data_IF_130803521145
#
_entry.id   IF_130803521145
#
_cell.length_a   1.000
_cell.length_b   1.000
_cell.length_c   1.000
_cell.angle_alpha   90.00
_cell.angle_beta   90.00
_cell.angle_gamma   90.00
#
_symmetry.space_group_name_H-M   'P 1'
#
loop_
_entity.id
_entity.type
_entity.pdbx_description
1 polymer ?
#
# COMPACT_ATOMS: atom_id res chain seq x y z
N UNK A 1 13.42 -6.16 -22.01
CA UNK A 1 12.71 -4.53 -21.89
C UNK A 1 12.68 -4.33 -20.16
N UNK A 2 13.53 -4.73 -19.42
CA UNK A 2 13.52 -4.29 -18.28
C UNK A 2 12.90 -3.48 -17.52
N UNK A 3 11.55 -3.70 -16.87
CA UNK A 3 10.54 -2.37 -15.89
C UNK A 3 11.39 -1.74 -15.49
N UNK A 4 11.86 -0.52 -15.53
CA UNK A 4 12.35 0.33 -14.64
C UNK A 4 11.46 0.52 -13.74
N UNK A 5 11.89 0.81 -12.39
CA UNK A 5 11.19 1.55 -11.54
C UNK A 5 12.00 2.38 -10.64
N UNK A 6 11.44 3.44 -10.72
CA UNK A 6 12.47 4.74 -9.91
C UNK A 6 11.90 5.06 -8.29
N UNK A 7 12.43 6.26 -7.81
CA UNK A 7 11.85 6.81 -7.17
C UNK A 7 11.00 8.28 -6.81
N UNK A 8 10.38 8.42 -6.27
CA UNK A 8 9.64 9.84 -6.31
C UNK A 8 10.37 10.74 -7.16
N UNK A 9 11.55 11.35 -6.56
CA UNK A 9 12.50 12.42 -6.91
C UNK A 9 13.25 11.96 -8.24
N UNK A 10 13.90 10.24 -8.51
CA UNK A 10 14.17 10.21 -9.25
C UNK A 10 13.32 10.57 -10.86
N UNK A 11 11.89 10.01 -10.52
CA UNK A 11 10.84 10.04 -11.26
C UNK A 11 10.54 11.39 -12.33
N UNK A 12 10.26 12.34 -10.79
CA UNK A 12 10.08 13.40 -11.55
C UNK A 12 11.06 14.23 -11.94
N UNK A 13 13.16 13.89 -11.73
CA UNK A 13 13.69 14.65 -12.98
C UNK A 13 13.67 14.01 -14.15
N UNK A 14 13.16 12.77 -14.19
CA UNK A 14 13.57 12.42 -15.56
C UNK A 14 12.26 12.48 -16.63
N UNK A 15 10.70 12.54 -15.69
CA UNK A 15 9.40 12.14 -16.29
C UNK A 15 8.67 13.78 -16.27
N UNK A 16 9.02 14.63 -15.41
CA UNK A 16 8.50 16.21 -15.27
C UNK A 16 6.92 15.68 -14.70
N UNK A 17 6.28 16.40 -15.23
CA UNK A 17 5.07 16.60 -14.87
C UNK A 17 4.18 15.15 -14.75
N UNK A 18 4.44 13.93 -15.47
CA UNK A 18 3.40 12.95 -15.93
C UNK A 18 4.06 12.22 -14.39
N UNK A 19 5.06 12.17 -13.84
CA UNK A 19 5.50 11.38 -13.02
C UNK A 19 4.58 11.85 -11.50
N UNK A 20 4.51 13.60 -11.40
CA UNK A 20 3.47 14.15 -10.86
C UNK A 20 2.34 13.61 -10.90
N UNK A 21 1.59 13.48 -11.81
CA UNK A 21 0.38 13.35 -12.02
C UNK A 21 0.09 11.85 -11.41
N UNK A 22 0.98 11.29 -11.72
CA UNK A 22 0.82 9.22 -11.50
C UNK A 22 0.91 9.77 -10.02
N UNK A 23 1.63 10.25 -9.45
CA UNK A 23 1.44 10.07 -7.65
C UNK A 23 0.57 11.30 -7.38
N UNK A 24 -0.09 12.09 -7.90
CA UNK A 24 -1.53 12.62 -7.16
C UNK A 24 -2.30 11.51 -7.79
N UNK A 25 -2.70 10.88 -8.79
CA UNK A 25 -3.47 9.95 -8.68
C UNK A 25 -3.81 8.77 -7.82
N UNK A 26 -2.01 8.29 -7.17
CA UNK A 26 -2.31 7.29 -6.32
C UNK A 26 -2.21 7.80 -4.57
N UNK A 27 -2.24 9.16 -4.68
CA UNK A 27 -2.57 9.66 -3.30
C UNK A 27 -4.12 9.87 -3.18
N UNK A 28 -4.75 10.60 -4.34
CA UNK A 28 -5.97 10.53 -4.38
C UNK A 28 -6.58 9.22 -3.98
N UNK A 29 -6.46 8.05 -4.89
CA UNK A 29 -6.62 6.92 -4.56
C UNK A 29 -6.70 6.45 -3.10
N UNK A 30 -5.46 6.28 -2.47
CA UNK A 30 -5.27 5.98 -1.14
C UNK A 30 -6.16 6.90 -0.12
N UNK A 31 -6.94 7.84 -0.50
CA UNK A 31 -7.62 9.35 -0.06
C UNK A 31 -8.95 8.21 -0.34
N UNK A 32 -9.24 8.11 -1.01
CA UNK A 32 -10.77 7.87 -1.42
C UNK A 32 -11.11 6.12 -1.15
N UNK A 33 -9.81 5.58 -0.59
CA UNK A 33 -10.30 4.46 -0.37
C UNK A 33 -9.93 4.27 1.37
N UNK A 34 -10.23 5.79 1.55
CA UNK A 34 -10.14 5.52 3.13
C UNK A 34 -9.00 5.32 4.07
N UNK A 35 -7.59 4.71 3.30
CA UNK A 35 -6.43 4.17 3.71
C UNK A 35 -5.67 4.70 5.00
N UNK A 36 -5.64 5.97 5.39
CA UNK A 36 -4.91 6.72 6.37
C UNK A 36 -5.89 7.29 6.83
N UNK A 37 -6.01 7.62 8.49
CA UNK A 37 -6.19 8.76 9.38
C UNK A 37 -5.14 9.39 9.71
N UNK A 38 -5.62 10.82 9.71
CA UNK A 38 -4.12 11.76 10.11
C UNK A 38 -3.92 11.82 11.15
N UNK A 39 -2.67 12.14 11.60
CA UNK A 39 -2.31 12.37 13.10
C UNK A 39 -1.95 13.48 13.81
N UNK A 40 -1.95 14.03 14.21
CA UNK A 40 -1.47 15.26 15.07
C UNK A 40 0.24 15.01 15.30
N UNK A 41 0.91 15.54 14.88
CA UNK A 41 2.24 14.92 15.27
C UNK A 41 3.06 15.83 17.03
N UNK A 42 2.22 16.51 16.99
CA UNK A 42 1.89 17.12 18.53
C UNK A 42 1.47 16.42 19.42
N UNK A 43 0.97 15.68 19.55
CA UNK A 43 0.12 14.65 20.15
C UNK A 43 1.01 12.86 20.21
N UNK A 44 1.43 13.07 19.41
CA UNK A 44 2.43 11.40 19.32
C UNK A 44 3.97 11.94 20.35
N UNK A 45 3.68 10.50 21.09
CA UNK A 45 4.61 10.33 21.72
C UNK A 45 6.48 10.17 21.04
N UNK A 46 7.41 9.97 21.95
CA UNK A 46 8.52 9.69 21.04
C UNK A 46 8.44 8.08 20.82
N UNK A 47 7.95 7.17 20.99
CA UNK A 47 8.10 5.72 20.51
C UNK A 47 7.36 5.78 19.28
N UNK A 48 5.83 5.99 19.68
CA UNK A 48 5.07 5.74 18.38
C UNK A 48 5.82 6.57 16.75
N UNK A 49 6.06 7.92 16.88
CA UNK A 49 7.43 8.68 16.40
C UNK A 49 8.41 7.92 15.44
N UNK A 50 9.14 7.05 16.62
CA UNK A 50 10.21 6.38 16.19
C UNK A 50 9.89 5.26 15.30
N UNK A 51 8.67 4.25 15.81
CA UNK A 51 8.60 3.24 15.29
C UNK A 51 7.62 3.64 13.71
N UNK A 52 7.05 4.53 13.57
CA UNK A 52 6.20 5.16 12.33
C UNK A 52 7.47 4.41 10.97
N UNK A 53 6.24 3.74 10.23
CA UNK A 53 7.10 3.40 8.78
C UNK A 53 7.14 4.68 7.95
N UNK A 54 8.29 4.85 7.29
CA UNK A 54 8.59 5.77 6.32
C UNK A 54 8.04 5.20 4.93
N UNK A 55 7.32 6.09 4.40
CA UNK A 55 6.63 6.02 3.04
C UNK A 55 7.47 6.14 1.78
N UNK A 56 6.99 5.41 1.29
CA UNK A 56 8.55 5.57 0.09
C UNK A 56 7.03 5.12 -1.34
N UNK A 57 7.46 6.12 -2.33
CA UNK A 57 6.76 6.40 -3.76
C UNK A 57 7.95 5.49 -4.53
N UNK A 58 6.73 5.12 -5.84
CA UNK A 58 7.61 4.30 -6.48
C UNK A 58 6.85 4.68 -7.80
N UNK A 59 7.51 5.05 -9.02
CA UNK A 59 7.03 5.50 -10.10
C UNK A 59 7.75 4.27 -11.08
N UNK A 60 6.49 3.60 -11.71
CA UNK A 60 7.27 2.52 -12.82
C UNK A 60 6.61 2.94 -14.66
N UNK A 61 7.85 2.89 -14.99
CA UNK A 61 7.41 3.43 -16.72
C UNK A 61 6.59 1.97 -17.25
N UNK A 62 5.61 2.25 -17.26
CA UNK A 62 4.61 0.70 -17.83
C UNK A 62 5.26 0.69 -19.74
N UNK A 63 5.13 -0.41 -20.42
CA UNK A 63 5.38 -0.50 -21.92
C UNK A 63 4.23 0.35 -22.86
N UNK A 64 3.17 0.76 -22.63
CA UNK A 64 2.06 1.56 -23.17
C UNK A 64 2.84 3.26 -22.65
N UNK A 65 4.07 3.38 -22.51
CA UNK A 65 4.32 4.62 -22.19
C UNK A 65 3.95 5.15 -20.34
N UNK A 66 3.16 5.06 -20.58
CA UNK A 66 2.54 5.42 -19.33
C UNK A 66 3.08 5.35 -17.80
N UNK A 67 3.01 6.19 -16.88
CA UNK A 67 3.62 6.27 -15.51
C UNK A 67 2.14 5.66 -14.74
N UNK A 68 2.91 4.54 -14.08
CA UNK A 68 1.99 4.41 -12.53
C UNK A 68 3.10 4.57 -11.41
N UNK A 69 2.57 4.92 -10.31
CA UNK A 69 3.08 5.48 -9.26
C UNK A 69 1.98 4.30 -8.27
N UNK A 70 3.10 4.12 -7.15
CA UNK A 70 2.78 3.36 -5.71
C UNK A 70 3.27 3.96 -4.56
N UNK A 71 2.78 3.69 -3.67
CA UNK A 71 2.25 4.24 -2.28
C UNK A 71 2.64 3.01 -1.37
N UNK A 72 3.90 2.77 -0.77
CA UNK A 72 4.64 1.58 -0.06
C UNK A 72 4.80 2.35 1.36
N UNK A 73 5.16 1.50 2.26
CA UNK A 73 5.57 1.67 3.40
C UNK A 73 6.80 0.71 3.64
N UNK A 74 7.38 1.14 4.45
CA UNK A 74 8.71 0.59 4.43
C UNK A 74 8.85 0.23 6.03
N UNK A 75 8.57 -1.38 5.28
CA UNK A 75 8.20 -2.55 6.86
C UNK A 75 9.79 -2.60 7.26
N UNK A 76 11.00 -2.34 6.70
CA UNK A 76 11.73 -2.91 7.14
C UNK A 76 12.38 -2.82 8.93
N UNK A 77 11.90 -1.84 9.34
CA UNK A 77 11.39 -1.68 10.98
C UNK A 77 10.74 -3.07 11.35
N UNK A 78 9.88 -3.43 10.87
CA UNK A 78 8.86 -4.43 11.38
C UNK A 78 9.54 -5.75 11.25
N UNK A 79 10.32 -6.29 10.87
CA UNK A 79 11.18 -7.70 10.97
C UNK A 79 11.92 -7.53 11.65
N UNK A 80 12.36 -6.45 12.93
CA UNK A 80 12.95 -6.48 14.10
C UNK A 80 11.92 -7.11 15.20
N UNK A 81 10.77 -6.65 15.21
CA UNK A 81 9.93 -7.23 15.89
C UNK A 81 8.51 -7.97 16.16
N UNK A 82 8.87 -8.30 14.45
CA UNK A 82 7.62 -9.64 13.97
C UNK A 82 7.65 -10.62 13.48
N UNK A 83 7.27 -11.87 13.94
CA UNK A 83 8.06 -13.17 13.71
C UNK A 83 7.36 -13.94 12.32
N UNK A 84 7.98 -14.49 11.50
CA UNK A 84 8.25 -14.82 10.19
C UNK A 84 6.88 -15.10 9.64
N UNK A 85 6.26 -16.18 10.84
CA UNK A 85 5.01 -16.76 10.40
C UNK A 85 3.82 -15.66 9.98
N UNK A 86 3.75 -14.91 11.47
CA UNK A 86 3.07 -13.20 11.11
C UNK A 86 3.17 -12.42 9.98
N UNK A 87 4.11 -12.43 8.69
CA UNK A 87 4.51 -11.51 7.68
C UNK A 87 4.83 -12.27 6.80
N UNK A 88 3.91 -13.58 6.55
CA UNK A 88 3.41 -14.16 5.23
C UNK A 88 2.70 -14.63 5.04
N UNK A 89 2.16 -13.85 3.83
CA UNK A 89 1.21 -14.13 2.99
C UNK A 89 1.27 -15.86 1.98
N UNK A 90 0.27 -16.83 2.22
CA UNK A 90 0.24 -17.89 1.63
C UNK A 90 0.50 -17.14 0.41
N UNK A 91 0.78 -18.24 -0.87
CA UNK A 91 1.22 -18.09 -1.90
C UNK A 91 0.63 -19.49 -2.79
N UNK A 92 0.05 -19.92 -3.16
CA UNK A 92 -0.09 -20.81 -4.29
C UNK A 92 0.88 -21.17 -4.96
N UNK A 93 1.75 -22.38 -4.89
CA UNK A 93 2.93 -23.07 -5.76
C UNK A 93 1.93 -23.17 -6.79
N UNK A 94 2.82 -23.37 -7.74
CA UNK A 94 2.76 -23.18 -9.29
C UNK A 94 2.39 -24.59 -9.81
N UNK A 95 2.88 -25.83 -9.00
CA UNK A 95 2.61 -27.26 -8.80
C UNK A 95 1.31 -27.39 -8.86
N UNK A 96 0.75 -26.57 -7.46
CA UNK A 96 -0.84 -26.98 -6.87
C UNK A 96 -1.30 -25.99 -8.30
N UNK A 97 -1.66 -24.88 -8.84
CA UNK A 97 -1.83 -24.40 -9.84
C UNK A 97 -2.07 -25.50 -11.07
N UNK A 98 -0.80 -26.34 -11.56
CA UNK A 98 -0.96 -27.14 -12.28
C UNK A 98 -1.91 -28.61 -12.36
N UNK A 99 -1.49 -29.09 -10.93
CA UNK A 99 -2.90 -30.01 -10.02
C UNK A 99 -4.06 -29.73 -10.60
N UNK A 100 -4.44 -28.97 -10.06
CA UNK A 100 -6.03 -28.14 -9.94
C UNK A 100 -7.03 -28.28 -11.15
N UNK A 101 -5.65 -27.51 -12.45
CA UNK A 101 -5.87 -27.72 -14.12
C UNK A 101 -5.99 -29.13 -14.58
N UNK A 102 -5.11 -30.39 -13.70
CA UNK A 102 -5.54 -31.20 -14.66
C UNK A 102 -6.34 -31.75 -13.96
N UNK A 103 -6.99 -31.61 -12.84
CA UNK A 103 -8.26 -32.09 -12.33
C UNK A 103 -9.19 -31.74 -12.79
N UNK A 104 -9.20 -30.35 -12.99
CA UNK A 104 -10.48 -29.38 -13.75
C UNK A 104 -10.78 -29.69 -15.14
N UNK A 105 -9.54 -29.76 -15.66
CA UNK A 105 -9.42 -30.31 -17.56
C UNK A 105 -10.83 -31.65 -17.58
N UNK A 106 -10.53 -32.78 -16.87
CA UNK A 106 -11.24 -33.98 -17.71
C UNK A 106 -12.56 -33.88 -16.57
N UNK A 107 -12.80 -32.93 -15.67
CA UNK A 107 -14.33 -32.78 -15.03
C UNK A 107 -15.19 -31.70 -15.87
N UNK A 108 -14.58 -31.17 -16.98
CA UNK A 108 -14.64 -30.43 -17.50
C UNK A 108 -15.39 -28.81 -16.77
N UNK A 109 -14.50 -28.54 -15.64
CA UNK A 109 -15.18 -27.20 -14.95
C UNK A 109 -14.28 -25.93 -15.56
N UNK A 110 -15.50 -24.92 -15.42
CA UNK A 110 -15.34 -23.38 -15.73
C UNK A 110 -13.87 -22.83 -15.25
N UNK A 111 -13.25 -22.93 -15.04
CA UNK A 111 -12.04 -22.03 -14.43
C UNK A 111 -12.27 -20.23 -14.91
N UNK A 112 -12.17 -19.48 -14.20
CA UNK A 112 -11.79 -17.67 -13.98
C UNK A 112 -10.89 -17.03 -13.52
N UNK A 113 -10.07 -16.48 -13.99
CA UNK A 113 -8.74 -15.79 -13.64
C UNK A 113 -9.38 -14.24 -13.26
N UNK A 114 -9.29 -13.88 -12.05
CA UNK A 114 -9.81 -12.24 -11.36
C UNK A 114 -8.50 -11.89 -11.00
N UNK A 115 -8.36 -10.27 -11.91
CA UNK A 115 -7.46 -9.92 -10.85
C UNK A 115 -8.31 -8.61 -10.00
N UNK A 116 -7.97 -8.35 -8.58
CA UNK A 116 -8.19 -7.52 -7.90
C UNK A 116 -7.85 -5.96 -7.41
N UNK A 117 -8.07 -5.56 -8.71
CA UNK A 117 -7.41 -3.58 -8.59
C UNK A 117 -7.16 -3.14 -7.24
N UNK A 118 -6.13 -3.22 -6.71
CA UNK A 118 -5.79 -2.35 -4.96
C UNK A 118 -6.45 -3.29 -4.31
N UNK A 119 -5.97 -4.33 -4.19
CA UNK A 119 -6.61 -5.58 -3.27
C UNK A 119 -5.90 -5.60 -2.07
N UNK A 120 -4.83 -4.74 -1.43
CA UNK A 120 -4.28 -4.80 -0.26
C UNK A 120 -5.47 -3.40 0.11
N UNK A 121 -5.33 -2.36 -0.25
CA UNK A 121 -6.14 -1.09 -0.02
C UNK A 121 -7.85 -1.58 0.60
N UNK A 122 -7.97 -2.59 0.02
CA UNK A 122 -9.73 -2.88 0.15
C UNK A 122 -9.84 -3.81 1.47
N UNK A 123 -8.23 -4.39 2.42
CA UNK A 123 -8.46 -5.33 3.40
C UNK A 123 -8.33 -4.25 4.79
N UNK A 124 -9.16 -4.02 5.87
CA UNK A 124 -9.11 -2.90 7.12
C UNK A 124 -7.59 -3.29 7.78
N UNK A 125 -7.11 -2.42 8.29
CA UNK A 125 -5.93 -2.74 8.95
C UNK A 125 -6.63 -3.16 10.49
N UNK A 126 -6.21 -4.24 11.50
CA UNK A 126 -6.61 -4.79 12.61
C UNK A 126 -5.93 -3.04 13.52
N UNK A 127 -7.41 -3.11 14.76
CA UNK A 127 -7.46 -1.83 15.53
C UNK A 127 -6.95 -2.36 16.85
N UNK A 128 -6.53 -3.45 16.92
CA UNK A 128 -5.77 -3.60 18.34
C UNK A 128 -4.34 -3.05 18.18
N UNK A 129 -3.63 -2.67 17.06
CA UNK A 129 -2.19 -2.77 16.96
C UNK A 129 -1.97 -1.55 15.89
N UNK A 130 -1.87 -0.25 16.47
CA UNK A 130 -1.77 1.10 15.49
C UNK A 130 -0.47 0.95 14.52
N UNK A 131 -0.67 1.23 13.31
CA UNK A 131 0.51 1.06 12.98
C UNK A 131 0.86 2.32 11.99
N UNK A 132 1.84 3.22 12.20
CA UNK A 132 1.86 4.83 11.70
C UNK A 132 2.57 4.37 10.55
N UNK A 133 2.74 5.79 10.16
CA UNK A 133 3.45 5.81 8.83
C UNK A 133 3.84 7.40 8.80
N UNK A 134 5.14 7.73 8.41
CA UNK A 134 5.34 9.30 7.74
C UNK A 134 5.69 9.88 6.76
N UNK A 135 5.04 10.73 6.59
CA UNK A 135 5.10 11.13 4.39
C UNK A 135 6.32 12.23 5.03
N UNK A 136 7.17 12.70 4.28
CA UNK A 136 8.26 13.41 4.71
C UNK A 136 8.46 14.44 3.17
N UNK A 137 8.52 15.74 3.34
CA UNK A 137 8.88 16.99 2.55
C UNK A 137 7.47 16.77 1.27
N UNK A 138 7.89 16.68 0.12
CA UNK A 138 7.20 16.91 -1.49
C UNK A 138 5.99 15.77 -0.89
N UNK A 139 6.27 14.50 -0.11
CA UNK A 139 4.75 13.76 -0.23
C UNK A 139 4.01 14.44 0.82
N UNK A 140 4.21 14.47 1.44
CA UNK A 140 3.86 15.29 2.47
C UNK A 140 2.96 16.17 2.60
N UNK A 141 3.23 17.01 1.22
CA UNK A 141 3.16 18.52 0.50
C UNK A 141 2.02 17.85 -0.56
N UNK A 142 2.03 17.53 -0.85
CA UNK A 142 1.14 16.35 -2.23
C UNK A 142 0.11 15.97 -1.56
N UNK A 143 0.20 15.33 -0.36
CA UNK A 143 -0.71 14.47 -0.01
C UNK A 143 -1.49 15.13 1.32
N UNK A 144 -1.22 17.05 1.62
CA UNK A 144 -2.25 17.70 1.74
C UNK A 144 -2.76 18.94 0.69
N UNK A 145 -2.50 18.01 -0.70
CA UNK A 145 -3.18 18.99 -1.68
C UNK A 145 -3.98 17.62 -2.30
N UNK A 146 -4.07 16.75 -2.30
CA UNK A 146 -4.87 15.89 -2.97
C UNK A 146 -6.26 15.72 -1.87
N UNK A 147 -6.28 16.13 -0.70
CA UNK A 147 -7.41 16.90 0.16
C UNK A 147 -7.00 17.50 1.39
N UNK A 148 -7.42 18.87 0.99
CA UNK A 148 -6.84 19.67 1.55
C UNK A 148 -7.48 20.07 3.20
N UNK A 149 -8.91 19.85 3.47
CA UNK A 149 -9.48 19.98 4.39
C UNK A 149 -9.35 18.54 5.38
N UNK A 150 -8.57 17.59 4.84
CA UNK A 150 -8.50 16.44 5.83
C UNK A 150 -7.07 16.25 6.20
N UNK A 151 -5.97 16.71 5.43
CA UNK A 151 -4.79 16.65 5.88
C UNK A 151 -3.61 17.96 5.80
N UNK A 152 -4.26 19.10 5.38
CA UNK A 152 -3.49 20.37 5.62
C UNK A 152 -3.46 20.95 7.08
N UNK A 153 -4.68 20.73 7.97
CA UNK A 153 -3.94 20.87 9.24
C UNK A 153 -2.83 20.25 9.97
N UNK A 154 -2.58 18.85 9.66
CA UNK A 154 -1.68 18.03 10.46
C UNK A 154 -0.24 17.88 10.01
N UNK A 155 -0.07 18.46 9.13
CA UNK A 155 1.21 19.15 8.31
C UNK A 155 1.98 19.88 9.23
N UNK A 156 2.93 19.34 10.34
CA UNK A 156 3.52 19.53 10.81
C UNK A 156 5.38 20.31 10.36
N UNK A 157 5.80 20.75 10.77
CA UNK A 157 7.32 21.13 10.34
C UNK A 157 8.37 21.14 11.36
N UNK A 158 9.38 20.10 10.94
CA UNK A 158 10.53 19.35 11.91
C UNK A 158 11.24 20.71 12.54
N UNK A 159 12.16 20.89 12.97
CA UNK A 159 13.12 21.98 13.59
C UNK A 159 14.45 22.27 12.91
N UNK A 160 14.64 21.22 11.60
CA UNK A 160 14.93 21.16 10.39
C UNK A 160 14.59 21.75 9.33
N UNK A 161 13.14 22.78 9.47
CA UNK A 161 11.90 23.31 8.57
C UNK A 161 11.76 22.18 7.61
N UNK A 162 11.67 20.77 7.50
CA UNK A 162 11.05 19.89 6.76
C UNK A 162 9.35 20.09 7.06
N UNK A 163 8.60 19.19 6.12
CA UNK A 163 7.12 19.49 6.18
C UNK A 163 7.36 17.70 6.46
N UNK A 164 6.29 17.09 7.50
CA UNK A 164 6.19 15.94 7.78
C UNK A 164 4.39 15.74 7.95
N UNK A 165 4.08 14.85 7.88
CA UNK A 165 2.95 14.31 7.92
C UNK A 165 2.92 12.81 8.52
N UNK A 166 2.13 12.47 9.67
CA UNK A 166 1.85 11.37 10.31
C UNK A 166 0.17 10.68 10.15
N UNK A 167 0.14 9.34 9.24
CA UNK A 167 -1.29 8.89 9.25
C UNK A 167 -0.98 7.45 9.98
N UNK A 168 -2.25 7.39 10.31
CA UNK A 168 -2.73 5.69 11.01
C UNK A 168 -3.02 4.92 9.61
N UNK A 169 -2.54 3.68 9.32
CA UNK A 169 -2.69 3.34 8.19
C UNK A 169 -4.17 2.24 9.27
N UNK A 170 -5.46 2.37 7.90
CA UNK A 170 -6.91 1.93 8.11
C UNK A 170 -7.03 0.54 6.99
N UNK A 171 -6.52 0.72 6.33
CA UNK A 171 -6.13 -0.01 5.02
C UNK A 171 -4.96 -0.78 4.73
N UNK A 172 -4.70 -2.04 4.45
CA UNK A 172 -3.69 -2.31 4.39
C UNK A 172 -2.81 -1.99 3.51
N UNK A 173 -1.60 -1.94 3.52
CA UNK A 173 -0.70 -0.72 2.60
C UNK A 173 0.46 -2.04 1.83
N UNK A 174 0.94 -1.63 0.48
CA UNK A 174 2.04 -2.44 -0.10
C UNK A 174 3.62 -2.02 1.01
N UNK A 175 4.15 -2.75 0.98
CA UNK A 175 5.32 -2.99 2.07
C UNK A 175 5.51 -2.58 3.65
N UNK A 176 4.50 -2.70 3.82
CA UNK A 176 3.89 -3.07 5.82
C UNK A 176 3.61 -4.59 5.59
N UNK A 177 4.51 -5.35 6.89
CA UNK A 177 4.71 -6.51 6.77
C UNK A 177 3.03 -7.07 7.27
N UNK A 178 2.67 -6.51 7.99
CA UNK A 178 1.34 -6.94 8.58
C UNK A 178 0.34 -6.76 7.60
N UNK A 179 0.24 -5.83 6.85
CA UNK A 179 -0.59 -5.99 5.54
C UNK A 179 -1.13 -6.98 4.55
N UNK A 180 -0.20 -7.89 4.56
CA UNK A 180 0.31 -9.37 4.20
C UNK A 180 -0.66 -10.54 4.45
N UNK A 181 -0.96 -10.53 6.22
CA UNK A 181 -1.97 -11.32 6.52
C UNK A 181 -3.43 -10.95 6.21
N UNK A 182 -3.34 -9.52 6.93
CA UNK A 182 -4.79 -9.23 6.42
C UNK A 182 -5.58 -9.16 5.16
N UNK A 183 -4.61 -8.83 4.21
CA UNK A 183 -5.21 -9.05 2.78
C UNK A 183 -5.65 -10.82 2.30
N UNK A 184 -4.99 -11.71 3.06
CA UNK A 184 -5.21 -13.11 2.17
C UNK A 184 -6.57 -13.66 3.64
N UNK A 185 -6.72 -12.81 4.90
CA UNK A 185 -8.23 -12.98 5.41
C UNK A 185 -8.92 -12.54 5.15
N UNK A 186 -8.82 -11.78 4.14
CA UNK A 186 -9.93 -10.56 3.77
C UNK A 186 -10.48 -11.02 2.74
N UNK A 187 -9.96 -11.93 1.69
CA UNK A 187 -9.91 -12.60 0.68
C UNK A 187 -10.45 -14.33 1.27
N UNK A 188 -10.03 -14.63 2.28
CA UNK A 188 -10.45 -15.85 2.07
C UNK A 188 -12.33 -16.13 2.72
N UNK A 189 -12.38 -15.53 3.36
CA UNK A 189 -13.70 -15.00 4.26
C UNK A 189 -14.38 -14.47 2.69
N UNK A 190 -14.36 -14.06 1.84
CA UNK A 190 -15.42 -13.61 1.03
C UNK A 190 -15.65 -14.87 -0.17
N UNK A 191 -15.15 -16.09 -0.19
CA UNK A 191 -15.65 -16.48 -1.53
C UNK A 191 -16.30 -18.11 -0.65
N UNK A 192 -17.59 -17.29 -0.64
CA UNK A 192 -18.39 -19.27 -0.46
C UNK A 192 -19.40 -19.18 -1.80
N UNK A 193 -19.19 -20.18 -2.71
CA UNK A 193 -19.38 -20.98 -4.01
C UNK A 193 -20.58 -21.05 -4.08
N UNK A 194 -21.40 -20.03 -4.25
CA UNK A 194 -22.95 -20.34 -4.28
C UNK A 194 -23.58 -21.76 -5.29
N UNK A 195 -23.73 -22.92 -4.40
CA UNK A 195 -24.33 -24.06 -5.15
C UNK A 195 -25.41 -23.40 -5.50
N UNK A 196 -25.78 -23.34 -6.98
CA UNK A 196 -26.82 -23.38 -7.91
C UNK A 196 -27.18 -24.78 -7.22
N UNK A 197 -28.75 -25.30 -7.01
CA UNK A 197 -29.35 -26.19 -6.93
C UNK A 197 -30.51 -26.40 -8.30
#
# INVERSE_FOLDING_TARGET
MVMTQYGYKGAVRKFGTEATNAVTKELTQVHNREAFSPQDAGSLSYEPRRRALESIMHVKHKRDDSKKARLCADGRKQRLTMRKDETTSPTVCTDSVFITAAIEAPENRRTAVVDLPGAYLSANMDDEEEVLMVMRGDLAEMMALAAPEVYRKYVAITPEGKKVLYVKLCKALYGCLKSACFSTASYGATYTPKTSS
#
